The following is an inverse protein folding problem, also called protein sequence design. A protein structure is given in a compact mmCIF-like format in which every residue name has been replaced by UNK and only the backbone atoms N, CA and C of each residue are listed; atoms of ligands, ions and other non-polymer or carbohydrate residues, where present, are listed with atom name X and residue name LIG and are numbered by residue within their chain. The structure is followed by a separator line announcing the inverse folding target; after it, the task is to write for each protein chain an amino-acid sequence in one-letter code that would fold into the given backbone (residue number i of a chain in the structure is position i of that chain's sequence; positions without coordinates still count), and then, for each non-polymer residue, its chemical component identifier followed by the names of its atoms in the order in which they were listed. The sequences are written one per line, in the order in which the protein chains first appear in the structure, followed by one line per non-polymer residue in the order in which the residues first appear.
data_IF_882221873332
#
_entry.id   IF_882221873332
#
_cell.length_a   1.000
_cell.length_b   1.000
_cell.length_c   1.000
_cell.angle_alpha   90.00
_cell.angle_beta   90.00
_cell.angle_gamma   90.00
#
_symmetry.space_group_name_H-M   'P 1'
#
loop_
_entity.id
_entity.type
_entity.pdbx_description
1 polymer ?
#
# COMPACT_ATOMS: atom_id res chain seq x y z
N UNK A 1 -19.21 -15.05 1.49
CA UNK A 1 -19.02 -14.31 0.10
C UNK A 1 -18.24 -13.08 -0.06
N UNK A 2 -16.91 -13.27 -0.56
CA UNK A 2 -16.18 -12.17 -0.81
C UNK A 2 -16.56 -11.72 -2.44
N UNK A 3 -17.48 -10.45 -2.18
CA UNK A 3 -17.25 -9.41 -3.26
C UNK A 3 -16.14 -9.43 -4.00
N UNK A 4 -16.09 -9.20 -4.94
CA UNK A 4 -15.26 -8.49 -5.46
C UNK A 4 -14.64 -7.36 -5.41
N UNK A 5 -13.58 -6.75 -5.14
CA UNK A 5 -13.31 -5.55 -4.77
C UNK A 5 -13.19 -4.47 -5.82
N UNK A 6 -14.39 -4.06 -6.37
CA UNK A 6 -14.33 -3.05 -7.20
C UNK A 6 -13.29 -1.58 -7.25
N UNK A 7 -12.60 -1.40 -8.44
CA UNK A 7 -12.10 0.18 -8.13
C UNK A 7 -12.74 1.42 -7.58
N UNK A 8 -14.55 0.95 -8.15
CA UNK A 8 -15.26 2.09 -7.18
C UNK A 8 -15.18 1.83 -5.45
N UNK A 9 -15.17 0.50 -5.28
CA UNK A 9 -14.82 0.33 -3.53
C UNK A 9 -14.29 0.87 -2.82
N UNK A 10 -12.64 0.61 -3.74
CA UNK A 10 -11.49 0.79 -3.52
C UNK A 10 -11.35 2.62 -3.54
N UNK A 11 -11.57 3.77 -4.33
CA UNK A 11 -11.81 4.54 -4.22
C UNK A 11 -13.00 5.48 -3.25
N UNK A 12 -13.66 4.65 -2.88
CA UNK A 12 -14.68 5.10 -1.72
C UNK A 12 -14.12 5.13 -0.20
N UNK A 13 -13.28 3.92 -0.27
CA UNK A 13 -12.24 3.67 0.96
C UNK A 13 -11.39 4.86 0.78
N UNK A 14 -10.75 5.63 0.60
CA UNK A 14 -9.71 6.28 0.63
C UNK A 14 -10.40 7.30 0.83
N UNK A 15 -11.33 7.68 -0.06
CA UNK A 15 -12.01 9.11 -0.11
C UNK A 15 -12.64 9.38 1.10
N UNK A 16 -14.05 8.84 1.77
CA UNK A 16 -14.53 8.60 2.61
C UNK A 16 -14.10 8.28 3.62
N UNK A 17 -13.78 6.91 3.79
CA UNK A 17 -13.83 6.82 5.32
C UNK A 17 -12.46 6.77 5.63
N UNK A 18 -11.14 6.76 4.58
CA UNK A 18 -9.79 7.47 5.56
C UNK A 18 -10.04 9.04 5.20
N UNK A 19 -10.49 9.43 4.85
CA UNK A 19 -10.35 11.00 4.56
C UNK A 19 -9.07 11.32 3.33
N UNK A 20 -8.54 10.73 2.59
CA UNK A 20 -7.53 10.76 1.93
C UNK A 20 -8.52 11.64 0.05
N UNK A 21 -8.15 12.80 0.19
CA UNK A 21 -8.06 13.15 -1.01
C UNK A 21 -7.19 12.79 -2.04
N UNK A 22 -6.55 12.27 -2.19
CA UNK A 22 -5.74 11.60 -3.48
C UNK A 22 -5.11 10.40 -2.94
N UNK A 23 -5.43 9.38 -3.95
CA UNK A 23 -4.73 7.56 -4.24
C UNK A 23 -3.99 7.13 -5.01
N UNK A 24 -2.70 6.66 -5.04
CA UNK A 24 -2.38 6.07 -6.19
C UNK A 24 -2.12 4.57 -6.61
N UNK A 25 -2.61 4.00 -6.98
CA UNK A 25 -3.09 2.67 -7.58
C UNK A 25 -1.82 2.23 -8.46
N UNK A 26 -1.15 1.36 -7.56
CA UNK A 26 0.11 0.83 -8.37
C UNK A 26 -0.18 -0.40 -8.65
N UNK A 27 -0.32 -0.52 -10.04
CA UNK A 27 -0.23 -2.02 -11.12
C UNK A 27 1.03 -2.51 -10.20
N UNK A 28 0.65 -4.11 -10.36
CA UNK A 28 1.71 -5.32 -9.87
C UNK A 28 1.46 -6.46 -9.85
N UNK A 29 2.44 -7.67 -10.32
CA UNK A 29 1.68 -9.06 -10.52
C UNK A 29 1.89 -9.60 -8.84
N UNK A 30 2.94 -9.16 -8.48
CA UNK A 30 2.65 -9.26 -6.37
C UNK A 30 2.88 -8.29 -5.64
N UNK A 31 1.58 -8.59 -4.57
CA UNK A 31 1.51 -7.93 -3.30
C UNK A 31 2.17 -7.92 -2.58
N UNK A 32 3.48 -7.01 -1.91
CA UNK A 32 4.01 -7.83 -0.57
C UNK A 32 4.64 -6.40 -0.24
N UNK A 33 4.55 -6.80 1.71
CA UNK A 33 4.90 -5.73 2.77
C UNK A 33 5.98 -5.85 3.87
N UNK A 34 7.32 -5.82 3.17
CA UNK A 34 8.24 -4.99 4.02
C UNK A 34 8.20 -4.61 5.45
N UNK A 35 7.50 -4.90 6.49
CA UNK A 35 7.18 -3.82 7.99
C UNK A 35 7.13 -4.70 9.05
N UNK A 36 8.46 -4.47 9.70
CA UNK A 36 8.85 -5.50 10.67
C UNK A 36 8.53 -4.70 12.05
N UNK A 37 7.51 -3.60 12.32
CA UNK A 37 6.93 -2.75 13.18
C UNK A 37 5.66 -3.60 13.34
N UNK A 38 5.08 -3.93 12.23
CA UNK A 38 4.02 -4.53 12.22
C UNK A 38 4.51 -6.34 12.38
N UNK A 39 5.53 -6.65 12.68
CA UNK A 39 6.09 -8.18 12.64
C UNK A 39 5.77 -8.78 11.14
N UNK A 40 5.59 -8.11 9.99
CA UNK A 40 5.40 -8.45 8.95
C UNK A 40 6.56 -8.63 7.99
N UNK A 41 7.07 -9.61 7.53
CA UNK A 41 7.63 -9.68 6.51
C UNK A 41 7.33 -11.20 5.09
N UNK A 42 6.85 -10.23 4.31
CA UNK A 42 6.46 -11.32 2.72
C UNK A 42 7.47 -11.89 2.46
N UNK A 43 7.49 -13.09 1.92
CA UNK A 43 8.24 -13.97 0.76
C UNK A 43 8.81 -12.75 0.07
N UNK A 44 10.61 -13.21 -0.28
CA UNK A 44 11.35 -12.70 -1.01
C UNK A 44 11.08 -13.22 -2.28
N UNK A 45 10.13 -12.53 -3.18
CA UNK A 45 9.81 -12.70 -4.81
C UNK A 45 10.92 -12.14 -5.35
N UNK A 46 11.05 -11.77 -6.98
CA UNK A 46 11.85 -10.79 -7.45
C UNK A 46 10.91 -9.68 -8.06
N UNK A 47 11.19 -8.85 -7.04
CA UNK A 47 9.65 -7.82 -7.21
C UNK A 47 10.49 -6.54 -7.94
N UNK A 48 9.32 -6.11 -9.06
CA UNK A 48 9.79 -5.25 -9.89
C UNK A 48 10.27 -3.42 -8.95
N UNK A 49 10.22 -2.51 -9.21
CA UNK A 49 10.24 -1.47 -8.60
C UNK A 49 9.27 -1.17 -6.58
N UNK A 50 9.92 -0.54 -6.19
CA UNK A 50 9.47 -0.59 -4.63
C UNK A 50 9.29 0.83 -4.32
N UNK A 51 8.37 0.74 -3.76
CA UNK A 51 7.94 2.29 -2.31
C UNK A 51 8.87 2.56 -1.35
N UNK A 52 9.49 3.09 -0.55
CA UNK A 52 9.61 3.13 0.71
C UNK A 52 9.61 4.14 1.04
N UNK A 53 8.47 3.96 2.56
CA UNK A 53 8.54 5.05 3.49
C UNK A 53 9.37 5.27 4.49
N UNK A 54 10.09 6.44 5.00
CA UNK A 54 11.39 6.45 6.01
C UNK A 54 10.48 8.05 6.34
N UNK A 55 10.72 8.16 8.01
CA UNK A 55 10.40 9.19 8.75
C UNK A 55 11.73 10.64 7.62
N UNK A 56 11.15 11.44 8.10
CA UNK A 56 11.56 12.98 7.81
C UNK A 56 13.25 12.74 8.44
N UNK A 57 14.01 12.86 7.55
CA UNK A 57 15.47 13.16 8.45
C UNK A 57 15.36 14.37 9.50
N UNK A 58 16.01 14.50 10.21
CA UNK A 58 16.60 15.33 11.28
C UNK A 58 17.07 16.26 10.11
N UNK A 59 16.56 17.70 10.47
CA UNK A 59 17.70 18.66 9.91
C UNK A 59 18.97 19.01 9.96
N UNK A 60 20.20 19.05 9.89
CA UNK A 60 21.34 18.64 10.24
C UNK A 60 21.45 19.89 11.50
#
# INVERSE_FOLDING_TARGET
MLRSSSFAEFAELFRSTLSCPNALFLDGTISSLYAPSLNRADAFWPAGPMLAVFGRPADP
#
